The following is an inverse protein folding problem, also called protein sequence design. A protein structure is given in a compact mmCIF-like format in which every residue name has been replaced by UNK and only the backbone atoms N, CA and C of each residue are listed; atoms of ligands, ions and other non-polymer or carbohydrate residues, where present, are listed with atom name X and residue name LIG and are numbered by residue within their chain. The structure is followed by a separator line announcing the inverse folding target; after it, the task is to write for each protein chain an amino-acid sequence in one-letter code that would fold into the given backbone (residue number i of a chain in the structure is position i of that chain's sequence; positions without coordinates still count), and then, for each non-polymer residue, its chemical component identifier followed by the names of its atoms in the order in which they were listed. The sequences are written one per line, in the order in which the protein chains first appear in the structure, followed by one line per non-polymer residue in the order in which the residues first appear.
data_IF_758482645951
#
_entry.id   IF_758482645951
#
_cell.length_a   1.000
_cell.length_b   1.000
_cell.length_c   1.000
_cell.angle_alpha   90.00
_cell.angle_beta   90.00
_cell.angle_gamma   90.00
#
_symmetry.space_group_name_H-M   'P 1'
#
loop_
_entity.id
_entity.type
_entity.pdbx_description
1 polymer ?
#
# COMPACT_ATOMS: atom_id res chain seq x y z
N UNK A 1 12.72 -7.50 1.55
CA UNK A 1 12.97 -8.52 2.68
C UNK A 1 12.06 -9.25 3.38
N UNK A 2 11.24 -10.10 3.42
CA UNK A 2 10.30 -11.30 3.81
C UNK A 2 10.25 -10.99 5.00
N UNK A 3 11.26 -10.51 6.05
CA UNK A 3 11.44 -10.45 7.45
C UNK A 3 11.56 -9.49 7.87
N UNK A 4 11.34 -8.72 7.09
CA UNK A 4 11.60 -7.18 7.68
C UNK A 4 9.73 -6.57 7.78
N UNK A 5 8.83 -7.27 7.59
CA UNK A 5 7.36 -6.48 7.60
C UNK A 5 6.20 -7.90 7.87
N UNK A 6 5.19 -7.17 7.89
CA UNK A 6 3.91 -8.44 8.30
C UNK A 6 3.46 -8.90 6.83
N UNK A 7 3.62 -10.12 6.69
CA UNK A 7 2.79 -11.15 5.64
C UNK A 7 2.44 -12.21 6.13
N UNK A 8 2.34 -12.88 4.78
CA UNK A 8 1.16 -14.56 4.94
C UNK A 8 2.42 -15.65 5.95
N UNK A 9 3.69 -15.16 5.65
CA UNK A 9 4.44 -16.55 6.62
C UNK A 9 4.55 -15.88 7.50
N UNK A 10 4.53 -15.19 8.29
CA UNK A 10 4.93 -14.72 9.25
C UNK A 10 3.70 -13.75 10.42
N UNK A 11 2.89 -14.19 9.70
CA UNK A 11 1.48 -13.38 10.79
C UNK A 11 1.12 -14.72 11.94
N UNK A 12 0.93 -15.78 11.82
CA UNK A 12 0.80 -16.48 12.58
C UNK A 12 -0.32 -16.56 13.30
N UNK A 13 -1.08 -16.86 14.02
CA UNK A 13 -2.29 -16.47 14.76
C UNK A 13 -2.90 -15.28 14.59
N UNK A 14 -2.00 -14.26 14.38
CA UNK A 14 -2.53 -12.63 14.73
C UNK A 14 -3.09 -12.56 12.68
N UNK A 15 -3.62 -11.62 12.58
CA UNK A 15 -3.38 -10.89 11.16
C UNK A 15 -2.73 -9.79 11.17
N UNK A 16 -2.77 -9.00 11.81
CA UNK A 16 -1.84 -7.58 11.51
C UNK A 16 -0.80 -7.97 13.01
N UNK A 17 0.28 -6.90 12.64
CA UNK A 17 1.70 -6.91 13.14
C UNK A 17 0.88 -5.11 13.82
N UNK A 18 2.03 -5.02 15.15
CA UNK A 18 1.63 -3.64 16.11
C UNK A 18 2.83 -2.59 14.68
N UNK A 19 2.14 -1.06 14.84
CA UNK A 19 2.81 -0.68 14.15
C UNK A 19 4.58 -0.41 14.27
N UNK A 20 4.71 -0.82 15.41
CA UNK A 20 6.32 -0.85 15.70
C UNK A 20 6.91 -2.01 15.08
N UNK A 21 6.01 -3.21 15.04
CA UNK A 21 6.96 -4.38 15.22
C UNK A 21 8.28 -4.65 14.55
N UNK A 22 8.32 -4.06 13.52
CA UNK A 22 9.73 -4.33 12.32
C UNK A 22 9.86 -3.09 12.39
N UNK A 23 10.74 -2.70 13.09
CA UNK A 23 11.78 -1.94 13.84
C UNK A 23 12.94 -1.57 12.31
N UNK A 24 13.93 -2.63 11.79
CA UNK A 24 14.57 -2.77 10.91
C UNK A 24 14.04 -2.75 9.35
N UNK A 25 12.65 -2.51 9.04
CA UNK A 25 11.51 -2.52 8.06
C UNK A 25 11.58 -0.96 7.74
N UNK A 26 11.74 -0.25 9.08
CA UNK A 26 11.81 1.65 9.26
C UNK A 26 12.02 1.92 7.72
N UNK A 27 11.53 2.63 6.71
CA UNK A 27 11.91 3.38 5.51
C UNK A 27 12.89 4.56 6.06
N UNK A 28 13.73 5.27 4.79
CA UNK A 28 14.47 6.25 5.32
C UNK A 28 14.27 7.56 6.07
N UNK A 29 12.46 7.64 5.67
CA UNK A 29 12.07 8.77 6.37
C UNK A 29 11.05 8.09 7.59
N UNK A 30 11.25 7.67 8.32
CA UNK A 30 10.97 6.81 9.60
C UNK A 30 9.56 6.23 9.32
N UNK A 31 9.06 5.67 8.12
CA UNK A 31 7.91 5.05 8.08
C UNK A 31 7.85 3.63 8.29
N UNK A 32 6.67 3.21 9.28
CA UNK A 32 6.52 1.83 9.79
C UNK A 32 5.77 0.94 8.63
N UNK A 33 5.83 -0.15 8.92
CA UNK A 33 4.73 -1.18 7.61
C UNK A 33 4.46 -0.50 6.54
N UNK A 34 5.50 0.18 5.70
CA UNK A 34 4.85 0.73 4.52
C UNK A 34 4.79 -0.55 2.83
N UNK A 35 5.34 -1.97 3.55
CA UNK A 35 5.30 -2.75 2.77
C UNK A 35 5.02 -4.41 3.82
N UNK A 36 3.41 -4.36 3.97
CA UNK A 36 2.84 -5.43 4.37
C UNK A 36 2.40 -5.05 5.10
N UNK A 37 1.61 -5.66 6.23
CA UNK A 37 0.59 -5.47 7.80
C UNK A 37 -1.05 -5.30 6.74
N UNK A 38 -1.24 -4.27 6.21
CA UNK A 38 -2.77 -3.85 5.58
C UNK A 38 -2.09 -3.03 4.09
N UNK A 39 -2.84 -3.11 3.17
CA UNK A 39 -2.96 -2.16 1.94
C UNK A 39 -3.33 -0.72 2.89
N UNK A 40 -2.84 0.08 2.02
CA UNK A 40 -3.19 1.16 2.23
C UNK A 40 -3.88 2.35 1.53
N UNK A 41 -5.14 2.51 1.63
CA UNK A 41 -5.57 3.52 0.97
C UNK A 41 -5.04 4.68 0.17
N UNK A 42 -4.61 5.14 -0.94
CA UNK A 42 -4.46 6.47 -1.60
C UNK A 42 -5.63 7.28 -2.16
N UNK A 43 -5.71 8.45 -1.71
CA UNK A 43 -6.79 9.58 -2.59
C UNK A 43 -6.98 9.36 -3.61
N UNK A 44 -5.42 9.22 -4.68
CA UNK A 44 -5.51 8.60 -6.12
C UNK A 44 -7.07 7.73 -6.83
N UNK A 45 -7.59 8.56 -7.84
CA UNK A 45 -8.08 6.95 -8.68
C UNK A 45 -7.15 6.60 -9.17
N UNK A 46 -7.32 4.99 -9.47
CA UNK A 46 -6.41 4.62 -10.09
C UNK A 46 -6.81 4.72 -11.93
N UNK A 47 -5.60 5.02 -11.93
CA UNK A 47 -5.31 4.72 -13.79
C UNK A 47 -4.29 3.95 -14.34
N UNK A 48 -4.60 3.01 -14.52
CA UNK A 48 -3.32 1.86 -15.19
C UNK A 48 -2.69 3.01 -16.64
N UNK A 49 -2.72 3.87 -17.39
CA UNK A 49 -2.38 4.68 -17.91
C UNK A 49 -1.46 5.52 -17.24
N UNK A 50 -1.62 5.55 -15.93
CA UNK A 50 -0.63 6.99 -15.04
C UNK A 50 1.19 7.06 -15.56
N UNK A 51 1.25 5.78 -14.99
CA UNK A 51 2.70 5.67 -15.50
C UNK A 51 3.74 6.34 -16.61
N UNK A 52 2.25 5.80 -17.51
CA UNK A 52 2.98 5.90 -19.28
C UNK A 52 2.47 7.91 -19.63
N UNK A 53 1.47 8.29 -18.38
CA UNK A 53 1.51 9.63 -18.96
C UNK A 53 2.35 10.78 -17.99
N UNK A 54 2.69 9.67 -17.05
CA UNK A 54 3.80 10.53 -16.08
C UNK A 54 5.18 10.50 -16.69
N UNK A 55 5.68 9.56 -17.43
CA UNK A 55 7.16 9.75 -18.59
C UNK A 55 6.72 10.35 -19.52
N UNK A 56 5.51 11.02 -19.87
CA UNK A 56 5.47 12.92 -20.93
C UNK A 56 5.67 13.90 -19.79
N UNK A 57 5.45 13.69 -18.96
CA UNK A 57 5.83 14.78 -18.01
C UNK A 57 4.44 15.39 -16.97
N UNK A 58 3.28 14.65 -17.52
CA UNK A 58 2.03 14.83 -17.15
C UNK A 58 1.82 14.46 -15.87
N UNK A 59 1.83 15.21 -15.16
CA UNK A 59 1.37 14.48 -12.85
C UNK A 59 -0.04 14.63 -12.84
N UNK A 60 -0.98 15.29 -13.74
CA UNK A 60 -2.35 15.08 -13.73
C UNK A 60 -3.18 14.22 -13.02
N UNK A 61 -3.53 14.18 -11.85
CA UNK A 61 -4.87 12.95 -11.74
C UNK A 61 -6.02 12.73 -11.88
N UNK A 62 -6.34 11.64 -12.02
CA UNK A 62 -7.74 11.72 -12.65
C UNK A 62 -8.92 12.58 -11.76
N UNK A 63 -9.75 12.95 -12.37
CA UNK A 63 -10.71 13.96 -11.60
C UNK A 63 -11.58 12.91 -11.07
N UNK A 64 -12.20 11.52 -11.80
CA UNK A 64 -13.04 10.60 -11.31
C UNK A 64 -12.50 8.97 -11.73
N UNK A 65 -13.03 8.20 -11.13
CA UNK A 65 -12.46 6.94 -11.15
C UNK A 65 -13.88 5.88 -10.38
N UNK A 66 -13.21 4.71 -11.48
CA UNK A 66 -14.17 3.55 -10.80
C UNK A 66 -13.36 2.46 -9.47
N UNK A 67 -12.23 2.67 -9.48
CA UNK A 67 -11.35 2.03 -8.41
C UNK A 67 -10.34 3.37 -7.68
N UNK A 68 -10.36 3.37 -6.56
CA UNK A 68 -9.27 4.08 -5.89
C UNK A 68 -7.80 3.18 -5.34
N UNK A 69 -6.40 3.84 -5.67
CA UNK A 69 -5.24 2.85 -5.37
C UNK A 69 -5.10 2.50 -4.30
N UNK A 70 -4.43 1.59 -4.00
CA UNK A 70 -4.07 0.45 -2.84
C UNK A 70 -2.32 0.39 -2.82
N UNK A 71 -1.68 0.73 -1.71
CA UNK A 71 -0.04 0.40 -2.03
C UNK A 71 0.03 -0.38 -0.75
N UNK A 72 1.34 -0.95 -0.68
CA UNK A 72 2.01 -2.04 0.22
C UNK A 72 1.35 -3.49 0.33
N UNK A 73 0.58 -3.70 -0.05
CA UNK A 73 0.20 -5.05 0.55
C UNK A 73 -0.46 -5.85 1.51
N UNK A 74 -0.35 -6.66 2.03
CA UNK A 74 -1.57 -7.24 3.22
C UNK A 74 -1.07 -8.40 3.49
N UNK A 75 -1.53 -8.23 5.15
CA UNK A 75 -0.86 -9.52 5.94
C UNK A 75 -0.88 -10.78 5.43
N UNK A 76 -2.21 -11.47 4.18
CA UNK A 76 -2.34 -12.69 3.98
C UNK A 76 -2.01 -12.92 2.25
N UNK A 77 -0.89 -11.62 2.16
CA UNK A 77 -0.66 -11.14 0.11
C UNK A 77 -0.38 -12.77 -0.71
N UNK A 78 -0.40 -13.00 -1.28
CA UNK A 78 0.60 -14.44 -1.78
C UNK A 78 1.51 -13.63 -2.99
N UNK A 79 1.43 -12.33 -3.66
CA UNK A 79 2.16 -12.53 -4.53
C UNK A 79 3.38 -10.98 -3.86
N UNK A 80 4.67 -11.44 -4.14
CA UNK A 80 5.69 -10.96 -3.01
C UNK A 80 5.47 -9.78 -3.97
N UNK A 81 4.99 -9.24 -5.29
CA UNK A 81 4.87 -7.99 -6.12
C UNK A 81 4.20 -6.86 -5.53
N UNK A 82 2.87 -7.14 -4.63
CA UNK A 82 2.00 -6.39 -4.24
C UNK A 82 3.40 -5.88 -2.39
N UNK A 83 4.41 -6.17 -2.18
CA UNK A 83 4.94 -5.59 -1.12
C UNK A 83 6.14 -4.32 -1.99
N UNK A 84 5.82 -4.47 -3.11
CA UNK A 84 7.19 -3.60 -3.96
C UNK A 84 6.59 -2.17 -3.81
N UNK A 85 7.72 -1.45 -3.88
CA UNK A 85 7.21 0.33 -3.34
C UNK A 85 6.31 1.35 -4.35
N UNK A 86 6.87 0.20 -6.13
CA UNK A 86 6.74 0.82 -6.87
C UNK A 86 5.50 0.15 -7.32
N UNK A 87 4.83 -0.80 -7.18
CA UNK A 87 3.44 -1.72 -7.21
C UNK A 87 1.64 -1.32 -6.48
N UNK A 88 1.36 -0.82 -7.62
CA UNK A 88 0.17 -0.36 -7.55
C UNK A 88 -1.26 -1.03 -7.44
N UNK A 89 -2.34 -1.36 -6.47
CA UNK A 89 -3.20 -1.71 -7.46
C UNK A 89 -4.56 -1.38 -6.91
N UNK A 90 -5.59 -1.93 -7.36
CA UNK A 90 -6.81 -1.17 -6.84
C UNK A 90 -7.63 -1.55 -6.71
N UNK A 91 -8.84 -0.96 -5.35
CA UNK A 91 -10.06 -1.52 -4.74
C UNK A 91 -11.28 -0.78 -5.02
N UNK A 92 -12.45 -1.19 -4.74
CA UNK A 92 -13.61 -0.62 -4.58
C UNK A 92 -13.74 0.63 -3.81
N UNK A 93 -13.77 1.41 -3.68
CA UNK A 93 -14.31 1.95 -2.77
C UNK A 93 -14.91 2.32 -1.86
N UNK A 94 -16.27 1.48 -2.16
CA UNK A 94 -16.94 0.59 -0.90
C UNK A 94 -16.28 -0.58 -0.36
N UNK A 95 -15.29 -0.85 -0.43
CA UNK A 95 -14.25 -2.09 -0.10
C UNK A 95 -13.93 -2.17 1.44
N UNK A 96 -14.46 -2.85 2.47
CA UNK A 96 -14.05 -2.68 3.77
C UNK A 96 -13.75 -3.68 4.25
N UNK A 97 -12.66 -4.67 3.59
CA UNK A 97 -11.76 -5.92 3.74
C UNK A 97 -11.20 -5.37 4.99
N UNK A 98 -10.91 -6.21 5.91
CA UNK A 98 -10.06 -6.26 7.19
C UNK A 98 -8.67 -6.46 6.88
N UNK A 99 -8.15 -6.07 5.50
CA UNK A 99 -6.56 -6.39 4.62
C UNK A 99 -6.75 -4.59 4.51
N UNK A 100 -7.44 -3.76 4.30
CA UNK A 100 -7.46 -2.35 4.21
C UNK A 100 -7.67 -1.48 4.91
N UNK A 101 -6.34 -0.45 5.15
CA UNK A 101 -6.26 0.58 5.94
C UNK A 101 -5.71 1.61 5.34
N UNK A 102 -5.20 3.02 5.98
CA UNK A 102 -4.81 3.87 5.61
C UNK A 102 -3.81 4.70 6.38
N UNK A 103 -3.19 6.01 5.83
CA UNK A 103 -2.61 6.93 6.54
C UNK A 103 -2.83 7.92 6.40
N UNK A 104 -2.54 9.08 6.82
CA UNK A 104 -3.22 10.38 6.85
C UNK A 104 -1.73 10.82 6.40
N UNK A 105 -2.32 11.90 5.24
CA UNK A 105 -1.25 13.31 5.64
C UNK A 105 -1.63 15.01 5.55
N UNK A 106 -0.86 15.29 5.46
CA UNK A 106 -1.00 16.95 5.42
C UNK A 106 -0.19 17.42 4.63
N UNK A 107 -0.71 18.66 4.49
CA UNK A 107 0.07 20.15 3.94
C UNK A 107 0.56 20.46 5.14
N UNK A 108 2.10 20.87 4.67
CA UNK A 108 3.24 21.38 5.89
C UNK A 108 2.79 22.79 5.80
#
# INVERSE_FOLDING_TARGET
DEVKCRNRMNKGSERTAEIYAYPEGVSPYGLYQMSGNVWEWCEDWYDEGAYKRYKTGNLALPDSGKYRCGRGGFWDDSSTSNFWCDFRDYNDPESCGSYNGFRCVRTV
#
